data_IF_007484903350
#
_entry.id   IF_007484903350
#
_cell.length_a   1.000
_cell.length_b   1.000
_cell.length_c   1.000
_cell.angle_alpha   90.00
_cell.angle_beta   90.00
_cell.angle_gamma   90.00
#
_symmetry.space_group_name_H-M   'P 1'
#
loop_
_entity.id
_entity.type
_entity.pdbx_description
1 polymer ?
#
# COMPACT_ATOMS: atom_id res chain seq x y z
N UNK A 1 6.28 -36.31 72.21
CA UNK A 1 7.63 -35.53 72.11
C UNK A 1 8.06 -35.64 70.70
N UNK A 2 6.81 -35.04 69.43
CA UNK A 2 6.87 -36.33 67.80
C UNK A 2 6.53 -34.72 67.02
N UNK A 3 6.98 -33.18 67.05
CA UNK A 3 6.48 -32.77 66.50
C UNK A 3 7.43 -31.72 65.89
N UNK A 4 8.43 -31.94 66.03
CA UNK A 4 9.76 -30.95 65.67
C UNK A 4 10.61 -31.18 64.23
N UNK A 5 10.17 -32.60 63.95
CA UNK A 5 10.80 -32.80 62.98
C UNK A 5 10.21 -32.88 61.33
N UNK A 6 9.05 -32.89 61.25
CA UNK A 6 8.01 -32.59 60.10
C UNK A 6 8.33 -31.00 59.66
N UNK A 7 8.63 -30.25 60.53
CA UNK A 7 8.72 -28.82 59.84
C UNK A 7 10.08 -28.35 58.80
N UNK A 8 10.66 -29.16 58.86
CA UNK A 8 12.13 -29.16 58.68
C UNK A 8 12.59 -29.14 56.82
N UNK A 9 11.24 -30.35 56.30
CA UNK A 9 11.59 -30.71 55.38
C UNK A 9 11.06 -30.00 54.50
N UNK A 10 9.23 -29.77 54.22
CA UNK A 10 8.84 -28.85 53.80
C UNK A 10 9.32 -27.65 52.82
N UNK A 11 9.96 -27.02 54.10
CA UNK A 11 11.10 -25.69 54.07
C UNK A 11 12.13 -25.97 52.70
N UNK A 12 12.16 -27.13 52.94
CA UNK A 12 13.70 -27.58 51.45
C UNK A 12 13.48 -27.46 50.68
N UNK A 13 12.09 -28.49 50.19
CA UNK A 13 11.19 -28.82 48.86
C UNK A 13 10.72 -27.61 47.91
N UNK A 14 10.53 -26.67 48.93
CA UNK A 14 9.83 -25.44 48.14
C UNK A 14 11.09 -24.69 47.71
N UNK A 15 12.12 -24.67 48.58
CA UNK A 15 13.36 -24.01 48.08
C UNK A 15 14.03 -24.03 47.01
N UNK A 16 14.36 -25.37 46.61
CA UNK A 16 14.75 -26.56 45.32
C UNK A 16 13.72 -26.04 44.43
N UNK A 17 12.65 -26.18 44.16
CA UNK A 17 11.73 -26.09 43.01
C UNK A 17 11.63 -24.12 42.61
N UNK A 18 11.56 -23.71 43.65
CA UNK A 18 11.54 -21.83 43.08
C UNK A 18 13.03 -21.61 42.49
N UNK A 19 14.17 -22.50 42.57
CA UNK A 19 15.07 -22.27 42.19
C UNK A 19 15.61 -23.25 40.50
N UNK A 20 14.17 -24.23 40.01
CA UNK A 20 14.27 -24.92 39.00
C UNK A 20 13.44 -23.93 38.21
N UNK A 21 12.31 -23.26 38.70
CA UNK A 21 11.74 -22.82 37.59
C UNK A 21 12.16 -21.31 37.47
N UNK A 22 13.21 -20.83 37.73
CA UNK A 22 13.47 -19.12 37.60
C UNK A 22 14.79 -19.64 36.45
N UNK A 23 15.10 -20.84 36.06
CA UNK A 23 15.99 -21.23 34.71
C UNK A 23 15.42 -21.36 33.54
N UNK A 24 14.17 -21.23 33.48
CA UNK A 24 13.36 -20.92 31.69
C UNK A 24 12.67 -19.90 31.44
N UNK A 25 13.03 -18.66 31.76
CA UNK A 25 12.58 -17.10 31.56
C UNK A 25 14.06 -16.24 31.25
N UNK A 26 15.19 -16.89 31.02
CA UNK A 26 15.97 -15.87 30.68
C UNK A 26 16.42 -16.00 28.92
N UNK A 27 14.99 -15.77 28.74
CA UNK A 27 15.27 -15.77 26.78
C UNK A 27 16.70 -15.27 26.55
N UNK A 28 17.48 -15.09 25.81
CA UNK A 28 19.33 -14.99 25.33
C UNK A 28 18.63 -14.06 25.05
N UNK A 29 19.27 -12.44 25.27
CA UNK A 29 19.16 -11.26 24.45
C UNK A 29 19.78 -11.47 23.26
N UNK A 30 20.23 -12.40 23.04
CA UNK A 30 21.35 -12.61 21.68
C UNK A 30 20.13 -12.99 20.73
N UNK A 31 19.17 -14.16 21.14
CA UNK A 31 17.95 -14.65 20.30
C UNK A 31 16.78 -12.90 20.54
N UNK A 32 16.42 -13.16 21.31
CA UNK A 32 15.82 -11.70 20.89
C UNK A 32 16.36 -10.67 19.81
N UNK A 33 17.47 -10.22 19.94
CA UNK A 33 18.31 -9.28 19.12
C UNK A 33 17.96 -9.52 17.73
N UNK A 34 18.21 -11.19 17.68
CA UNK A 34 18.10 -11.66 16.07
C UNK A 34 17.24 -11.92 15.74
N UNK A 35 15.94 -12.11 16.14
CA UNK A 35 14.68 -12.37 15.99
C UNK A 35 14.12 -10.48 15.37
N UNK A 36 14.78 -9.43 16.09
CA UNK A 36 14.34 -8.49 15.78
C UNK A 36 15.04 -7.71 14.58
N UNK A 37 15.96 -8.05 14.44
CA UNK A 37 16.61 -8.18 13.01
C UNK A 37 16.61 -8.37 12.04
N UNK A 38 16.10 -9.64 12.46
CA UNK A 38 15.54 -10.83 11.12
C UNK A 38 13.76 -9.86 10.63
N UNK A 39 13.20 -9.51 11.70
CA UNK A 39 11.80 -8.82 11.37
C UNK A 39 12.10 -7.52 10.75
N UNK A 40 13.47 -6.62 11.23
CA UNK A 40 13.68 -5.73 10.69
C UNK A 40 13.90 -5.37 8.90
N UNK A 41 14.59 -6.64 9.10
CA UNK A 41 14.87 -7.23 7.18
C UNK A 41 13.88 -7.07 6.53
N UNK A 42 13.05 -8.28 7.09
CA UNK A 42 11.68 -8.24 6.51
C UNK A 42 10.84 -6.87 6.19
N UNK A 43 10.79 -6.29 6.90
CA UNK A 43 10.14 -4.98 6.95
C UNK A 43 10.87 -3.90 6.04
N UNK A 44 12.09 -3.97 5.89
CA UNK A 44 12.78 -3.04 5.01
C UNK A 44 12.66 -3.72 3.62
N UNK A 45 12.71 -4.80 3.60
CA UNK A 45 12.09 -5.93 2.43
C UNK A 45 10.46 -5.57 1.52
N UNK A 46 9.42 -5.43 2.50
CA UNK A 46 8.29 -5.12 2.42
C UNK A 46 8.06 -3.72 1.72
N UNK A 47 8.57 -2.58 2.42
CA UNK A 47 8.99 -0.89 2.09
C UNK A 47 9.47 -1.35 1.33
N UNK A 48 10.48 -1.48 0.67
CA UNK A 48 10.78 -1.48 -0.40
C UNK A 48 10.36 -2.02 -2.25
N UNK A 49 9.62 -2.84 -1.69
CA UNK A 49 8.48 -3.75 -2.47
C UNK A 49 7.38 -3.06 -2.89
N UNK A 50 6.81 -2.36 -1.40
CA UNK A 50 5.35 -1.40 -1.94
C UNK A 50 5.44 -0.23 -2.79
N UNK A 51 6.99 0.12 -1.94
CA UNK A 51 7.25 1.43 -2.97
C UNK A 51 7.63 1.51 -4.19
N UNK A 52 8.11 0.26 -4.84
CA UNK A 52 8.61 -0.25 -5.90
C UNK A 52 6.87 0.18 -6.78
N UNK A 53 6.15 -0.74 -6.24
CA UNK A 53 4.97 -1.17 -6.70
C UNK A 53 3.90 0.18 -6.79
N UNK A 54 4.03 1.60 -5.93
CA UNK A 54 3.15 2.71 -5.91
C UNK A 54 4.18 3.10 -6.60
N UNK A 55 5.50 3.28 -7.34
CA UNK A 55 6.15 3.96 -7.95
C UNK A 55 5.83 3.38 -9.77
N UNK A 56 5.25 1.76 -9.97
CA UNK A 56 5.32 1.39 -10.77
C UNK A 56 3.45 2.08 -11.33
N UNK A 57 2.60 1.94 -10.32
CA UNK A 57 0.93 2.35 -10.75
C UNK A 57 1.20 4.01 -11.09
N UNK A 58 2.05 4.99 -10.00
CA UNK A 58 2.23 6.31 -10.68
C UNK A 58 2.64 6.73 -12.01
N UNK A 59 3.59 5.01 -12.24
CA UNK A 59 3.74 5.40 -13.59
C UNK A 59 3.06 4.95 -14.85
N UNK A 60 2.16 3.93 -14.73
CA UNK A 60 1.30 3.49 -15.21
C UNK A 60 0.28 4.41 -15.38
N UNK A 61 -0.13 5.14 -14.14
CA UNK A 61 -1.70 6.30 -14.32
C UNK A 61 -0.90 7.44 -15.38
N UNK A 62 0.58 7.73 -15.57
CA UNK A 62 1.37 9.01 -16.26
C UNK A 62 0.97 8.82 -17.96
N UNK A 63 1.22 7.26 -18.10
CA UNK A 63 1.12 6.92 -19.18
C UNK A 63 -0.14 6.49 -19.41
N UNK A 64 -0.97 6.25 -18.86
CA UNK A 64 -2.79 6.06 -19.47
C UNK A 64 -2.91 7.79 -19.60
N UNK A 65 -2.75 8.86 -18.59
CA UNK A 65 -3.08 10.35 -19.07
C UNK A 65 -2.69 10.52 -20.52
N UNK A 66 -1.13 10.26 -20.93
CA UNK A 66 -0.51 10.79 -22.58
C UNK A 66 -1.60 10.21 -23.19
N UNK A 67 -2.42 8.94 -23.26
CA UNK A 67 -2.58 8.05 -24.23
C UNK A 67 -4.20 8.81 -23.99
N UNK A 68 -4.43 9.34 -23.24
CA UNK A 68 -6.00 10.44 -23.34
C UNK A 68 -6.00 11.56 -23.88
N UNK A 69 -4.70 12.28 -23.38
CA UNK A 69 -4.09 12.97 -24.08
C UNK A 69 -4.10 12.86 -26.15
N UNK A 70 -3.57 12.04 -26.42
CA UNK A 70 -2.93 11.36 -27.60
C UNK A 70 -4.53 11.02 -28.50
N UNK A 71 -5.47 10.82 -27.63
CA UNK A 71 -6.73 10.16 -28.39
C UNK A 71 -7.26 11.88 -28.78
N UNK A 72 -7.37 12.20 -27.08
CA UNK A 72 -8.54 13.97 -27.62
C UNK A 72 -7.49 14.83 -28.72
N UNK A 73 -6.41 14.55 -29.36
CA UNK A 73 -5.83 15.02 -30.17
C UNK A 73 -5.95 14.52 -31.62
N UNK A 74 -6.64 13.45 -31.69
CA UNK A 74 -6.94 12.96 -33.13
C UNK A 74 -8.20 13.00 -33.18
N UNK A 75 -9.35 13.44 -31.75
CA UNK A 75 -10.34 13.43 -32.58
C UNK A 75 -10.49 15.17 -32.73
N UNK A 76 -9.43 15.96 -32.11
CA UNK A 76 -9.53 17.44 -32.66
C UNK A 76 -9.21 17.45 -34.07
N UNK A 77 -8.20 16.64 -34.80
CA UNK A 77 -8.05 17.03 -35.63
C UNK A 77 -9.14 16.25 -36.92
N UNK A 78 -9.75 14.95 -36.45
CA UNK A 78 -10.68 14.68 -37.36
C UNK A 78 -12.12 15.60 -37.37
N UNK A 79 -12.20 16.66 -36.41
CA UNK A 79 -13.15 17.44 -36.63
C UNK A 79 -12.61 18.66 -37.50
N UNK A 80 -11.34 18.80 -37.73
CA UNK A 80 -10.67 19.71 -38.68
C UNK A 80 -10.92 19.77 -40.20
N UNK A 81 -10.88 18.14 -40.67
CA UNK A 81 -10.77 17.83 -41.82
C UNK A 81 -11.93 17.51 -42.92
N UNK A 82 -13.59 18.05 -42.14
CA UNK A 82 -14.68 18.16 -42.71
C UNK A 82 -15.05 19.18 -44.07
N UNK A 83 -14.27 17.68 -45.47
CA UNK A 83 -15.07 18.64 -46.28
C UNK A 83 -15.76 17.28 -46.74
N UNK A 84 -17.06 17.23 -46.99
CA UNK A 84 -17.89 16.70 -48.11
C UNK A 84 -18.15 15.48 -48.66
N UNK A 85 -18.10 14.24 -47.31
CA UNK A 85 -18.54 13.07 -47.86
C UNK A 85 -19.44 12.24 -46.48
N UNK A 86 -20.63 12.44 -46.82
CA UNK A 86 -21.47 11.29 -46.08
C UNK A 86 -20.97 10.09 -45.70
N UNK A 87 -20.35 9.28 -46.23
CA UNK A 87 -19.97 7.84 -45.95
C UNK A 87 -18.66 8.18 -45.09
N UNK A 88 -17.80 9.27 -45.28
CA UNK A 88 -16.46 9.31 -44.22
C UNK A 88 -17.47 9.90 -43.10
N UNK A 89 -18.26 10.78 -42.37
CA UNK A 89 -18.71 11.11 -41.80
C UNK A 89 -19.69 10.06 -40.38
N UNK A 90 -19.79 9.25 -41.09
CA UNK A 90 -20.56 7.81 -40.89
C UNK A 90 -19.32 7.18 -39.85
N UNK A 91 -18.27 6.80 -40.90
CA UNK A 91 -16.61 6.03 -40.15
C UNK A 91 -16.61 7.09 -39.27
N UNK A 92 -16.75 8.12 -39.33
CA UNK A 92 -15.72 8.95 -38.14
C UNK A 92 -16.80 9.28 -37.23
N UNK A 93 -17.92 9.18 -37.18
CA UNK A 93 -19.10 9.20 -36.03
C UNK A 93 -18.72 7.68 -34.64
N UNK A 94 -18.53 6.36 -36.02
CA UNK A 94 -18.54 5.14 -35.31
C UNK A 94 -17.13 5.52 -34.69
N UNK A 95 -15.66 6.10 -35.33
CA UNK A 95 -14.63 6.09 -34.77
C UNK A 95 -14.50 6.85 -33.05
N UNK A 96 -15.16 7.99 -33.25
CA UNK A 96 -15.72 8.90 -31.77
C UNK A 96 -16.02 8.35 -31.44
N UNK A 97 -17.24 7.68 -31.63
CA UNK A 97 -17.99 6.59 -30.13
C UNK A 97 -17.05 5.85 -29.68
N UNK A 98 -15.98 4.82 -30.80
CA UNK A 98 -15.01 4.15 -30.05
C UNK A 98 -13.93 4.51 -28.73
N UNK A 99 -13.45 6.16 -29.67
CA UNK A 99 -12.61 6.80 -29.15
C UNK A 99 -12.78 7.28 -27.34
N UNK A 100 -14.25 7.71 -27.72
CA UNK A 100 -15.35 8.20 -26.17
C UNK A 100 -15.37 6.50 -25.64
N UNK A 101 -15.80 5.77 -25.44
CA UNK A 101 -15.98 4.49 -25.02
C UNK A 101 -14.09 4.06 -24.32
N UNK A 102 -13.37 4.20 -25.36
CA UNK A 102 -11.70 3.95 -25.30
C UNK A 102 -11.71 5.10 -23.52
N UNK A 103 -12.03 6.47 -23.81
CA UNK A 103 -11.41 7.27 -22.94
C UNK A 103 -12.41 6.83 -22.00
N UNK A 104 -13.74 6.77 -21.67
CA UNK A 104 -14.45 6.61 -19.91
C UNK A 104 -13.85 5.03 -19.87
N UNK A 105 -13.48 3.91 -20.54
CA UNK A 105 -12.15 3.45 -19.66
C UNK A 105 -11.58 3.47 -19.09
N UNK A 106 -10.50 4.55 -19.95
CA UNK A 106 -9.34 4.81 -18.95
C UNK A 106 -9.86 5.39 -17.92
N UNK A 107 -10.48 6.33 -17.82
CA UNK A 107 -10.94 7.03 -16.85
C UNK A 107 -11.40 6.26 -15.85
N UNK A 108 -11.99 5.46 -16.06
CA UNK A 108 -12.82 4.25 -14.44
C UNK A 108 -10.75 3.68 -14.25
N UNK A 109 -10.51 3.35 -15.54
CA UNK A 109 -9.12 2.25 -14.85
C UNK A 109 -8.64 3.68 -13.86
N UNK A 110 -8.19 4.75 -14.45
CA UNK A 110 -7.57 5.86 -13.30
C UNK A 110 -8.31 6.20 -12.07
N UNK A 111 -8.98 6.15 -11.87
CA UNK A 111 -10.20 6.12 -10.20
C UNK A 111 -10.01 5.16 -9.53
N UNK A 112 -9.58 3.40 -10.21
CA UNK A 112 -9.53 2.74 -9.33
C UNK A 112 -7.93 2.50 -9.00
N UNK A 113 -7.10 2.80 -9.93
CA UNK A 113 -5.42 3.11 -9.54
C UNK A 113 -5.38 4.15 -9.02
N UNK A 114 -6.32 5.22 -8.65
CA UNK A 114 -6.23 6.37 -7.51
C UNK A 114 -6.61 5.46 -6.43
N UNK A 115 -7.83 4.74 -5.87
CA UNK A 115 -8.18 4.24 -4.94
C UNK A 115 -7.70 3.18 -4.21
N UNK A 116 -6.81 2.43 -4.87
CA UNK A 116 -5.89 1.38 -4.79
C UNK A 116 -4.33 2.10 -4.12
N UNK A 117 -4.04 3.46 -4.64
CA UNK A 117 -3.11 3.79 -4.23
C UNK A 117 -3.51 4.41 -3.17
N UNK A 118 -4.21 4.65 -2.86
CA UNK A 118 -5.00 5.60 -1.84
C UNK A 118 -4.85 4.74 -0.32
N UNK A 119 -5.36 3.63 -0.58
CA UNK A 119 -5.52 1.99 -0.03
C UNK A 119 -4.04 2.23 0.35
N UNK A 120 -3.87 1.73 -0.09
CA UNK A 120 -1.72 1.21 0.00
C UNK A 120 -1.15 2.44 0.76
N UNK A 121 -1.57 3.64 0.82
CA UNK A 121 -0.69 4.52 1.52
C UNK A 121 -1.26 5.02 2.82
N UNK A 122 -2.77 4.56 3.20
CA UNK A 122 -3.19 3.90 4.26
C UNK A 122 -2.97 2.94 4.77
N UNK A 123 -2.58 2.09 4.30
CA UNK A 123 -1.64 0.78 5.12
C UNK A 123 -0.25 0.90 5.50
N UNK A 124 0.34 1.82 5.08
CA UNK A 124 1.89 2.38 4.93
C UNK A 124 2.07 3.29 6.10
N UNK A 125 0.62 4.36 6.31
CA UNK A 125 0.68 5.56 7.53
C UNK A 125 0.17 4.71 8.88
N UNK A 126 -0.67 3.46 8.69
CA UNK A 126 -0.85 2.93 9.98
C UNK A 126 0.10 1.93 10.46
N UNK A 127 0.98 1.82 9.83
CA UNK A 127 2.33 0.98 10.50
C UNK A 127 3.40 2.10 10.59
N UNK A 128 3.40 3.21 10.27
CA UNK A 128 4.33 4.54 10.41
C UNK A 128 3.94 5.45 11.59
N UNK A 129 2.39 5.13 11.63
CA UNK A 129 1.98 6.04 12.65
C UNK A 129 0.23 5.52 13.47
N UNK A 130 0.74 4.78 13.89
CA UNK A 130 -0.16 3.94 14.70
C UNK A 130 -1.44 4.35 15.62
N UNK A 131 -0.94 5.63 15.94
CA UNK A 131 -1.64 6.70 16.72
C UNK A 131 -2.53 7.30 16.33
N UNK A 132 -2.94 7.25 14.65
CA UNK A 132 -3.44 8.29 13.99
C UNK A 132 -4.94 7.47 14.20
N UNK A 133 -6.11 8.40 13.72
CA UNK A 133 -7.45 7.63 13.66
C UNK A 133 -7.12 7.25 11.96
N UNK A 134 -8.25 6.34 11.78
CA UNK A 134 -7.90 5.92 10.20
C UNK A 134 -8.53 7.11 9.04
N UNK A 135 -9.48 8.12 9.37
CA UNK A 135 -9.72 9.00 9.21
C UNK A 135 -8.52 10.35 8.56
N UNK A 136 -7.85 10.47 10.07
CA UNK A 136 -7.02 11.14 9.41
C UNK A 136 -5.59 10.57 8.66
N UNK A 137 -5.22 9.29 8.90
CA UNK A 137 -4.65 8.42 7.77
C UNK A 137 -5.23 8.64 6.71
N UNK A 138 -6.81 8.52 6.06
CA UNK A 138 -7.09 8.53 4.87
C UNK A 138 -6.71 10.07 4.63
N UNK A 139 -7.14 11.00 4.99
CA UNK A 139 -7.42 12.43 4.54
C UNK A 139 -5.59 12.62 4.43
N UNK A 140 -4.60 12.20 4.97
CA UNK A 140 -3.09 12.04 4.67
C UNK A 140 -2.61 11.56 3.23
N UNK A 141 -3.65 10.44 3.40
CA UNK A 141 -2.79 9.18 1.83
C UNK A 141 -3.54 10.17 0.55
N UNK A 142 -4.79 10.63 0.76
CA UNK A 142 -5.34 11.45 -0.52
C UNK A 142 -4.53 12.66 -0.44
N UNK A 143 -4.00 13.21 0.04
CA UNK A 143 -2.99 14.66 0.10
C UNK A 143 -1.67 14.35 -0.57
N UNK A 144 -1.54 12.99 -0.17
CA UNK A 144 0.25 12.78 -0.51
C UNK A 144 0.17 12.00 -2.13
N UNK A 145 -1.03 11.58 -2.38
CA UNK A 145 -1.65 10.84 -3.54
C UNK A 145 -2.13 11.98 -4.59
N UNK A 146 -2.98 13.09 -3.96
CA UNK A 146 -3.72 14.07 -5.24
C UNK A 146 -2.10 14.72 -5.37
N UNK A 147 -1.07 15.68 -4.52
CA UNK A 147 0.17 16.00 -4.27
C UNK A 147 1.52 15.18 -5.83
N UNK A 148 0.98 14.13 -5.60
CA UNK A 148 2.06 13.03 -6.69
C UNK A 148 1.12 12.84 -7.98
N UNK A 149 0.03 12.97 -8.09
CA UNK A 149 -0.92 13.67 -9.50
C UNK A 149 -0.65 14.77 -10.16
N UNK A 150 -0.05 15.75 -9.76
CA UNK A 150 -0.05 17.50 -9.44
C UNK A 150 1.55 17.20 -10.08
N UNK A 151 2.20 16.89 -9.41
CA UNK A 151 3.77 16.31 -10.00
C UNK A 151 4.39 15.93 -11.27
N UNK A 152 3.34 15.23 -11.92
CA UNK A 152 3.36 14.58 -12.99
C UNK A 152 2.30 14.84 -14.10
N UNK A 153 1.07 16.19 -13.85
CA UNK A 153 0.95 17.12 -14.77
C UNK A 153 2.10 18.21 -15.69
N UNK A 154 2.89 18.38 -15.10
CA UNK A 154 4.13 19.08 -15.97
C UNK A 154 4.59 18.03 -17.33
#
# INVERSE_FOLDING_TARGET
MSIEFEKGFENRVERQAEKKESKEAEKDPELLAAASMERADLLVREVKTSKKQMQNIAVNIANVKKTIQQLRAQLQLAIQEEEEDPASIKQDKKALEELQKKIAYHYDELIKMRDELIRENVKDLQQKMPYLSFEELHAKAEGMVDSLLESVKD
#
